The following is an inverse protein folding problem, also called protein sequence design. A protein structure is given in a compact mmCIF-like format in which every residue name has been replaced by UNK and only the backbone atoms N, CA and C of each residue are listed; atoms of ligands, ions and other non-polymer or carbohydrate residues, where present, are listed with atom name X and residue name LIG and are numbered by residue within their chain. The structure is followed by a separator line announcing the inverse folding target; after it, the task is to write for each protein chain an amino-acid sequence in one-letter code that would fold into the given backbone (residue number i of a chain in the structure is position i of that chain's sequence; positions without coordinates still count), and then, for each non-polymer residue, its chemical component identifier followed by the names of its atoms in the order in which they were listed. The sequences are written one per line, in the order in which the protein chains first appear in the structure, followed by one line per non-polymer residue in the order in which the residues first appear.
data_IF_005575767618
#
_entry.id   IF_005575767618
#
_cell.length_a   1.000
_cell.length_b   1.000
_cell.length_c   1.000
_cell.angle_alpha   90.00
_cell.angle_beta   90.00
_cell.angle_gamma   90.00
#
_symmetry.space_group_name_H-M   'P 1'
#
loop_
_entity.id
_entity.type
_entity.pdbx_description
1 polymer ?
#
# COMPACT_ATOMS: atom_id res chain seq x y z
N UNK A 1 52.19 25.20 -40.36
CA UNK A 1 52.70 24.24 -41.47
C UNK A 1 53.77 23.24 -40.98
N UNK A 2 53.16 22.09 -40.05
CA UNK A 2 53.14 21.17 -41.08
C UNK A 2 51.20 20.32 -41.44
N UNK A 3 51.44 19.70 -42.02
CA UNK A 3 50.36 18.94 -42.39
C UNK A 3 49.13 17.73 -41.41
N UNK A 4 48.21 17.87 -41.03
CA UNK A 4 47.54 16.73 -40.41
C UNK A 4 47.21 15.47 -41.34
N UNK A 5 47.70 14.04 -41.41
CA UNK A 5 47.42 13.48 -41.78
C UNK A 5 45.99 12.72 -41.13
N UNK A 6 44.92 12.97 -41.85
CA UNK A 6 43.55 11.76 -41.55
C UNK A 6 44.23 10.52 -41.49
N UNK A 7 43.73 9.69 -40.43
CA UNK A 7 43.83 8.07 -40.28
C UNK A 7 42.75 7.85 -41.48
N UNK A 8 42.58 6.73 -41.94
CA UNK A 8 40.79 6.22 -42.72
C UNK A 8 40.32 5.81 -41.74
N UNK A 9 39.08 6.26 -41.39
CA UNK A 9 37.88 5.79 -40.71
C UNK A 9 37.66 4.23 -40.89
N UNK A 10 38.02 3.74 -42.18
CA UNK A 10 37.93 2.11 -42.53
C UNK A 10 38.77 1.53 -41.21
N UNK A 11 39.53 2.25 -40.63
CA UNK A 11 40.27 0.87 -39.47
C UNK A 11 39.69 1.30 -38.16
N UNK A 12 38.94 2.32 -37.71
CA UNK A 12 37.82 2.55 -36.79
C UNK A 12 36.79 1.68 -36.62
N UNK A 13 36.13 1.42 -37.99
CA UNK A 13 34.90 0.87 -38.32
C UNK A 13 35.16 -1.03 -37.94
N UNK A 14 36.52 -1.33 -38.55
CA UNK A 14 36.85 -2.72 -38.00
C UNK A 14 36.93 -3.03 -36.60
N UNK A 15 37.42 -2.23 -36.20
CA UNK A 15 37.67 -2.52 -34.94
C UNK A 15 36.39 -2.52 -33.98
N UNK A 16 35.23 -2.14 -34.91
CA UNK A 16 34.13 -1.98 -33.78
C UNK A 16 33.03 -3.31 -34.36
N UNK A 17 33.66 -3.82 -34.83
CA UNK A 17 32.66 -4.75 -36.12
C UNK A 17 32.82 -6.77 -35.09
N UNK A 18 33.92 -6.30 -34.06
CA UNK A 18 34.32 -7.22 -33.18
C UNK A 18 33.46 -7.31 -31.86
N UNK A 19 32.79 -6.22 -31.47
CA UNK A 19 32.02 -5.80 -30.51
C UNK A 19 30.43 -5.90 -30.59
N UNK A 20 29.95 -6.78 -31.87
CA UNK A 20 28.44 -6.76 -31.90
C UNK A 20 28.07 -7.85 -31.21
N UNK A 21 27.12 -8.04 -29.73
CA UNK A 21 26.58 -9.15 -29.06
C UNK A 21 25.80 -10.29 -30.06
N UNK A 22 26.80 -11.05 -29.88
CA UNK A 22 26.09 -12.68 -30.62
C UNK A 22 24.58 -11.98 -30.76
N UNK A 23 24.13 -12.44 -31.77
CA UNK A 23 22.41 -12.72 -32.17
C UNK A 23 22.20 -13.59 -31.32
N UNK A 24 20.81 -12.44 -31.08
CA UNK A 24 19.76 -13.07 -29.58
C UNK A 24 19.24 -14.54 -30.14
N UNK A 25 19.64 -15.50 -29.34
CA UNK A 25 19.46 -17.07 -29.75
C UNK A 25 17.71 -16.70 -29.67
N UNK A 26 17.16 -17.34 -31.09
CA UNK A 26 15.56 -17.96 -30.75
C UNK A 26 15.66 -18.93 -29.66
N UNK A 27 14.46 -18.31 -28.79
CA UNK A 27 14.36 -19.74 -28.03
C UNK A 27 14.20 -20.94 -28.86
N UNK A 28 14.97 -22.01 -28.26
CA UNK A 28 14.16 -23.60 -28.76
C UNK A 28 12.98 -23.81 -28.50
N UNK A 29 12.12 -23.49 -29.57
CA UNK A 29 9.96 -24.54 -29.60
C UNK A 29 10.19 -25.57 -28.62
N UNK A 30 11.54 -26.37 -28.37
CA UNK A 30 11.26 -27.72 -27.51
C UNK A 30 10.58 -27.58 -26.20
N UNK A 31 11.43 -26.31 -25.72
CA UNK A 31 11.59 -26.17 -24.08
C UNK A 31 10.26 -25.25 -23.89
N UNK A 32 9.66 -24.68 -25.18
CA UNK A 32 8.30 -24.01 -24.58
C UNK A 32 7.20 -25.37 -24.15
N UNK A 33 7.70 -26.49 -24.83
CA UNK A 33 6.58 -27.55 -24.60
C UNK A 33 6.63 -28.56 -23.48
N UNK A 34 7.83 -28.40 -22.53
CA UNK A 34 7.88 -29.13 -21.30
C UNK A 34 7.40 -28.00 -20.32
N UNK A 35 7.96 -26.95 -19.70
CA UNK A 35 7.14 -25.75 -19.14
C UNK A 35 6.71 -25.63 -19.38
N UNK A 36 5.27 -25.49 -20.19
CA UNK A 36 3.92 -25.25 -20.67
C UNK A 36 3.04 -26.87 -19.98
N UNK A 37 3.46 -27.97 -20.44
CA UNK A 37 2.58 -29.15 -19.81
C UNK A 37 3.18 -29.12 -18.37
N UNK A 38 4.15 -28.82 -17.67
CA UNK A 38 4.47 -29.08 -16.32
C UNK A 38 3.59 -27.65 -15.78
N UNK A 39 3.46 -26.42 -16.07
CA UNK A 39 2.24 -25.00 -15.82
C UNK A 39 0.86 -25.58 -15.44
N UNK A 40 0.74 -26.46 -16.81
CA UNK A 40 -0.79 -26.56 -17.02
C UNK A 40 -1.08 -28.00 -15.56
N UNK A 41 0.15 -29.03 -15.29
CA UNK A 41 0.09 -29.73 -14.47
C UNK A 41 -0.87 -28.91 -13.14
N UNK A 42 0.50 -28.00 -12.89
CA UNK A 42 0.29 -27.45 -11.65
C UNK A 42 -1.00 -26.63 -11.02
N UNK A 43 -1.53 -26.26 -12.72
CA UNK A 43 -2.86 -24.96 -12.86
C UNK A 43 -4.00 -26.33 -12.32
N UNK A 44 -3.71 -27.39 -13.30
CA UNK A 44 -4.48 -28.35 -12.48
C UNK A 44 -4.75 -28.92 -11.27
N UNK A 45 -3.75 -29.13 -10.54
CA UNK A 45 -3.66 -29.78 -9.18
C UNK A 45 -4.30 -28.67 -8.41
N UNK A 46 -4.61 -27.61 -8.45
CA UNK A 46 -5.19 -26.29 -7.78
C UNK A 46 -6.83 -26.09 -8.41
N UNK A 47 -7.26 -26.64 -9.14
CA UNK A 47 -8.57 -26.56 -8.96
C UNK A 47 -8.97 -27.06 -8.03
N UNK A 48 -8.64 -27.45 -6.81
CA UNK A 48 -9.60 -27.38 -5.74
C UNK A 48 -9.36 -26.24 -5.17
N UNK A 49 -10.95 -26.33 -4.91
CA UNK A 49 -11.67 -25.44 -4.08
C UNK A 49 -11.21 -23.75 -4.03
N UNK A 50 -11.95 -22.98 -4.72
CA UNK A 50 -11.99 -21.64 -4.48
C UNK A 50 -13.03 -21.28 -4.08
N UNK A 51 -13.26 -22.21 -2.98
CA UNK A 51 -14.62 -21.84 -1.45
C UNK A 51 -13.41 -21.21 -0.62
N UNK A 52 -11.95 -21.35 -0.44
CA UNK A 52 -11.34 -20.77 0.71
C UNK A 52 -11.03 -19.37 0.28
N UNK A 53 -11.07 -19.24 -1.70
CA UNK A 53 -11.19 -17.70 -1.86
C UNK A 53 -13.03 -17.28 -1.76
N UNK A 54 -13.83 -17.93 -1.11
CA UNK A 54 -14.58 -17.11 -0.19
C UNK A 54 -13.81 -16.26 0.40
N UNK A 55 -12.95 -16.05 1.27
CA UNK A 55 -12.35 -15.15 2.54
C UNK A 55 -12.30 -13.87 1.26
N UNK A 56 -12.06 -13.99 -0.07
CA UNK A 56 -12.00 -13.03 -0.81
C UNK A 56 -13.02 -12.68 -1.25
N UNK A 57 -13.88 -11.53 -0.36
CA UNK A 57 -15.50 -11.49 -1.05
C UNK A 57 -15.47 -10.92 -2.59
N UNK A 58 -16.37 -11.79 -2.66
CA UNK A 58 -17.15 -11.89 -3.97
C UNK A 58 -17.42 -10.27 -4.88
N UNK A 59 -18.23 -9.66 -4.12
CA UNK A 59 -18.29 -8.51 -4.06
C UNK A 59 -17.84 -6.93 -4.67
N UNK A 60 -16.12 -6.86 -3.56
CA UNK A 60 -15.86 -5.63 -3.50
C UNK A 60 -14.34 -5.17 -3.23
N UNK A 61 -13.99 -3.76 -3.05
CA UNK A 61 -12.96 -3.16 -3.11
C UNK A 61 -11.60 -3.77 -2.09
N UNK A 62 -11.77 -5.39 -2.35
CA UNK A 62 -10.51 -5.67 -1.22
C UNK A 62 -8.86 -5.29 -2.11
N UNK A 63 -7.84 -5.31 -0.95
CA UNK A 63 -6.57 -5.31 -1.63
C UNK A 63 -6.23 -6.32 -2.28
N UNK A 64 -7.21 -7.35 -2.34
CA UNK A 64 -6.22 -9.08 -3.01
C UNK A 64 -6.79 -8.93 -4.24
N UNK A 65 -8.02 -8.11 -5.19
CA UNK A 65 -7.99 -7.77 -6.35
C UNK A 65 -6.73 -7.10 -7.14
N UNK A 66 -6.53 -7.90 -8.17
CA UNK A 66 -6.39 -6.50 -9.71
C UNK A 66 -6.89 -5.50 -9.72
N UNK A 67 -6.18 -4.20 -9.88
CA UNK A 67 -7.21 -3.09 -9.90
C UNK A 67 -6.84 -2.61 -11.44
N UNK A 68 -7.90 -2.82 -12.50
CA UNK A 68 -8.01 -2.58 -13.78
C UNK A 68 -8.51 -0.91 -13.78
N UNK A 69 -8.09 -0.55 -15.06
CA UNK A 69 -8.61 0.67 -15.42
C UNK A 69 -10.51 0.88 -15.05
N UNK A 70 -11.01 0.38 -15.14
CA UNK A 70 -12.64 0.02 -15.26
C UNK A 70 -13.17 -0.25 -13.41
N UNK A 71 -12.30 -1.05 -13.00
CA UNK A 71 -12.56 -0.64 -11.52
C UNK A 71 -12.09 0.51 -10.71
N UNK A 72 -11.10 0.87 -11.46
CA UNK A 72 -10.75 2.59 -10.73
C UNK A 72 -11.82 3.70 -11.21
N UNK A 73 -12.36 3.65 -12.66
CA UNK A 73 -13.48 4.42 -13.03
C UNK A 73 -14.46 4.32 -12.55
N UNK A 74 -14.94 2.87 -11.98
CA UNK A 74 -16.04 2.31 -11.01
C UNK A 74 -15.78 3.19 -9.46
N UNK A 75 -14.66 3.56 -8.98
CA UNK A 75 -13.85 3.72 -8.01
C UNK A 75 -14.20 5.13 -7.94
N UNK A 76 -14.07 5.93 -8.88
CA UNK A 76 -13.78 7.68 -8.89
C UNK A 76 -15.82 8.16 -8.59
N UNK A 77 -16.18 7.26 -8.77
CA UNK A 77 -17.99 7.61 -9.24
C UNK A 77 -18.51 8.11 -7.32
N UNK A 78 -19.20 8.43 -7.24
CA UNK A 78 -19.80 9.40 -6.42
C UNK A 78 -20.59 8.49 -5.84
N UNK A 79 -21.20 7.50 -6.60
CA UNK A 79 -22.17 6.63 -6.66
C UNK A 79 -21.39 5.85 -5.47
N UNK A 80 -20.06 5.66 -5.16
CA UNK A 80 -19.09 4.94 -4.44
C UNK A 80 -19.97 4.79 -3.04
N UNK A 81 -19.93 6.19 -2.43
CA UNK A 81 -20.36 6.08 -0.71
C UNK A 81 -21.45 5.78 -0.57
N UNK A 82 -22.79 5.97 -1.15
CA UNK A 82 -23.90 5.40 -0.86
C UNK A 82 -23.71 3.43 -1.22
N UNK A 83 -23.16 2.67 -2.05
CA UNK A 83 -22.95 1.83 -2.18
C UNK A 83 -22.38 1.17 -0.92
N UNK A 84 -21.21 1.68 -0.68
CA UNK A 84 -20.21 1.31 0.97
C UNK A 84 -20.96 1.22 2.20
N UNK A 85 -22.14 2.52 2.01
CA UNK A 85 -22.84 2.82 3.19
C UNK A 85 -23.89 1.43 3.34
N UNK A 86 -24.75 1.28 2.21
CA UNK A 86 -25.61 0.29 2.45
C UNK A 86 -25.04 -1.38 2.56
N UNK A 87 -23.76 -1.23 1.69
CA UNK A 87 -23.17 -3.11 2.40
C UNK A 87 -22.25 -2.90 3.46
N UNK A 88 -22.28 -1.53 4.39
CA UNK A 88 -21.44 -1.39 5.44
C UNK A 88 -21.80 -2.40 6.58
N UNK A 89 -23.18 -2.78 7.44
CA UNK A 89 -23.23 -3.86 7.94
C UNK A 89 -22.93 -5.38 7.73
N UNK A 90 -22.87 -5.72 6.02
CA UNK A 90 -22.39 -6.80 6.19
C UNK A 90 -20.83 -7.24 5.73
N UNK A 91 -20.25 -5.89 6.28
CA UNK A 91 -18.62 -5.58 6.18
C UNK A 91 -18.18 -6.19 7.39
N UNK A 92 -16.97 -6.93 7.58
CA UNK A 92 -15.83 -7.31 8.18
C UNK A 92 -15.97 -6.90 9.52
N UNK A 93 -15.56 -5.25 8.75
CA UNK A 93 -15.09 -4.21 9.42
C UNK A 93 -16.19 -3.61 10.47
N UNK A 94 -17.14 -3.79 9.87
CA UNK A 94 -18.30 -3.70 10.87
C UNK A 94 -18.96 -4.56 11.76
N UNK A 95 -18.70 -6.23 11.63
CA UNK A 95 -19.06 -6.89 11.84
C UNK A 95 -18.43 -7.21 14.02
N UNK A 96 -16.86 -6.53 13.37
CA UNK A 96 -16.21 -6.49 14.44
C UNK A 96 -16.20 -5.39 15.56
N UNK A 97 -16.53 -3.90 14.70
CA UNK A 97 -16.80 -2.96 14.79
C UNK A 97 -17.84 -2.33 16.10
N UNK A 98 -18.86 -2.73 15.59
CA UNK A 98 -20.63 -2.49 15.68
C UNK A 98 -20.95 -3.13 17.23
N UNK A 99 -20.55 -4.54 17.67
CA UNK A 99 -21.11 -4.58 18.85
C UNK A 99 -20.30 -3.88 20.20
N UNK A 100 -18.83 -3.35 19.59
CA UNK A 100 -18.16 -2.55 20.81
C UNK A 100 -18.73 -1.35 20.99
N UNK A 101 -19.14 -0.77 19.70
CA UNK A 101 -19.86 0.55 19.17
C UNK A 101 -21.67 0.77 19.89
N UNK A 102 -22.01 -0.86 19.83
CA UNK A 102 -23.67 -1.04 20.78
C UNK A 102 -23.51 -0.98 22.26
N UNK A 103 -22.27 -1.56 22.79
CA UNK A 103 -22.02 -2.26 24.27
C UNK A 103 -21.70 -0.56 24.61
N UNK A 104 -20.54 0.23 24.10
CA UNK A 104 -20.51 1.26 24.81
C UNK A 104 -21.76 2.55 24.77
N UNK A 105 -22.43 2.44 23.50
CA UNK A 105 -23.76 3.11 23.32
C UNK A 105 -24.52 2.82 24.63
N UNK A 106 -25.23 1.42 25.17
CA UNK A 106 -25.89 0.72 26.11
C UNK A 106 -24.82 1.38 27.28
N UNK A 107 -24.00 1.21 27.42
CA UNK A 107 -23.61 1.64 28.92
C UNK A 107 -22.96 3.41 29.10
N UNK A 108 -23.17 3.76 27.87
CA UNK A 108 -23.72 5.47 27.90
C UNK A 108 -24.64 5.88 28.52
N UNK A 109 -25.95 5.38 27.90
CA UNK A 109 -27.37 4.81 28.26
C UNK A 109 -27.23 5.08 29.69
N UNK A 110 -27.20 3.81 30.29
CA UNK A 110 -26.98 3.47 31.23
C UNK A 110 -26.24 3.98 32.21
N UNK A 111 -24.80 5.03 32.44
CA UNK A 111 -24.15 6.06 33.09
C UNK A 111 -25.26 6.90 33.19
N UNK A 112 -25.69 7.79 32.22
CA UNK A 112 -26.82 8.69 31.93
C UNK A 112 -27.30 8.73 32.92
N UNK A 113 -28.68 6.95 32.98
CA UNK A 113 -29.98 7.10 33.99
C UNK A 113 -29.28 6.92 35.27
N UNK A 114 -28.14 6.42 35.75
CA UNK A 114 -27.82 6.51 37.09
C UNK A 114 -27.31 7.54 37.65
N UNK A 115 -26.77 8.67 36.42
CA UNK A 115 -26.19 9.61 37.14
C UNK A 115 -27.80 10.98 37.44
N UNK A 116 -28.52 10.89 36.22
CA UNK A 116 -29.57 11.20 36.92
C UNK A 116 -30.62 10.82 38.10
N UNK A 117 -30.31 9.78 38.30
CA UNK A 117 -31.36 9.19 39.72
C UNK A 117 -30.16 9.54 41.03
N UNK A 118 -29.00 8.91 40.89
CA UNK A 118 -28.37 9.22 42.53
C UNK A 118 -27.30 10.73 42.30
N UNK A 119 -26.98 11.04 40.89
CA UNK A 119 -25.99 11.82 41.72
C UNK A 119 -26.32 13.15 40.35
N UNK A 120 -27.50 13.84 40.54
CA UNK A 120 -27.97 15.03 40.02
C UNK A 120 -26.65 16.29 39.80
N UNK A 121 -26.21 16.30 41.01
CA UNK A 121 -24.87 17.54 41.05
C UNK A 121 -23.84 17.24 40.72
N UNK A 122 -23.26 15.81 40.54
CA UNK A 122 -22.34 15.49 40.00
C UNK A 122 -21.67 15.94 38.49
N UNK A 123 -21.12 16.62 38.56
CA UNK A 123 -20.16 17.28 37.08
C UNK A 123 -18.56 17.35 36.93
N UNK A 124 -19.04 16.64 35.82
CA UNK A 124 -17.66 15.97 35.20
C UNK A 124 -16.67 17.28 34.75
N UNK A 125 -15.46 17.55 35.12
CA UNK A 125 -14.96 18.45 33.92
C UNK A 125 -14.48 18.15 32.45
N UNK A 126 -14.81 18.75 31.54
CA UNK A 126 -14.89 18.22 30.29
C UNK A 126 -13.05 18.44 29.73
N UNK A 127 -12.28 19.31 30.67
CA UNK A 127 -10.89 19.82 29.79
C UNK A 127 -9.79 18.46 30.03
N UNK A 128 -9.79 17.46 30.69
CA UNK A 128 -9.31 16.40 31.18
C UNK A 128 -9.68 15.64 29.77
N UNK A 129 -10.95 15.07 29.70
CA UNK A 129 -11.06 14.72 28.68
C UNK A 129 -10.71 14.37 27.58
N UNK A 130 -10.90 16.20 26.76
CA UNK A 130 -10.32 16.63 25.64
C UNK A 130 -9.17 16.62 25.55
N UNK A 131 -8.06 16.58 26.12
CA UNK A 131 -6.85 16.43 26.65
C UNK A 131 -6.02 14.95 26.44
N UNK A 132 -7.28 14.17 26.56
CA UNK A 132 -6.47 12.41 26.64
C UNK A 132 -7.54 12.14 25.21
N UNK A 133 -8.74 12.65 25.10
CA UNK A 133 -8.85 12.46 23.56
C UNK A 133 -7.81 12.91 22.09
N UNK A 134 -7.10 13.72 22.23
CA UNK A 134 -6.22 14.40 21.23
C UNK A 134 -5.10 13.22 21.11
N UNK A 135 -4.57 13.08 22.55
CA UNK A 135 -3.65 11.93 22.85
C UNK A 135 -3.71 10.72 22.20
N UNK A 136 -5.28 10.14 22.13
CA UNK A 136 -5.35 9.26 21.57
C UNK A 136 -5.56 8.67 20.56
N UNK A 137 -5.61 9.94 19.63
CA UNK A 137 -6.05 10.06 18.39
C UNK A 137 -4.55 10.03 17.55
N UNK A 138 -3.80 10.86 18.10
CA UNK A 138 -2.31 10.85 17.67
C UNK A 138 -1.92 9.41 17.86
N UNK A 139 -1.98 8.30 18.96
CA UNK A 139 -1.59 7.36 19.17
C UNK A 139 -1.75 6.58 18.14
N UNK A 140 -3.30 6.32 17.61
CA UNK A 140 -4.27 5.63 16.94
C UNK A 140 -3.36 6.43 15.61
N UNK A 141 -3.43 7.43 14.88
CA UNK A 141 -2.87 7.96 13.59
C UNK A 141 -1.24 7.48 13.67
N UNK A 142 -0.72 7.62 14.33
CA UNK A 142 0.81 6.69 14.47
C UNK A 142 1.05 5.39 13.96
N UNK A 143 0.01 4.58 14.86
CA UNK A 143 -0.22 2.89 14.59
C UNK A 143 -0.72 3.03 13.20
N UNK A 144 -1.58 3.58 13.08
CA UNK A 144 -2.28 3.56 11.58
C UNK A 144 -1.08 3.51 10.19
N UNK A 145 -0.20 4.84 10.58
CA UNK A 145 0.93 5.28 9.88
C UNK A 145 2.14 4.04 9.61
N UNK A 146 1.97 3.21 10.96
CA UNK A 146 3.50 2.29 11.14
C UNK A 146 3.28 0.95 10.20
N UNK A 147 1.28 0.60 10.69
CA UNK A 147 0.76 -0.52 9.46
C UNK A 147 0.83 -0.05 8.15
N UNK A 148 0.48 0.88 7.67
CA UNK A 148 0.28 1.13 6.69
C UNK A 148 1.81 1.30 5.74
N UNK A 149 2.90 1.66 6.47
CA UNK A 149 4.07 1.28 6.01
C UNK A 149 4.99 -0.18 5.97
N UNK A 150 4.27 -0.79 6.77
CA UNK A 150 4.57 -2.85 6.62
C UNK A 150 4.10 -3.36 5.60
N UNK A 151 2.50 -2.56 5.68
CA UNK A 151 1.72 -3.38 4.09
C UNK A 151 1.93 -2.82 2.97
N UNK A 152 3.00 -1.37 2.72
CA UNK A 152 3.50 -1.07 1.91
C UNK A 152 5.09 -1.93 1.44
N UNK A 153 5.75 -1.75 2.47
CA UNK A 153 7.17 -2.65 2.68
C UNK A 153 7.17 -4.26 1.85
N UNK A 154 5.83 -4.91 2.31
CA UNK A 154 5.46 -6.17 1.86
C UNK A 154 4.99 -5.91 0.07
N UNK A 155 4.68 -5.25 0.01
CA UNK A 155 4.16 -5.22 -1.26
C UNK A 155 5.25 -4.65 -2.48
N UNK A 156 5.60 -4.04 -2.26
CA UNK A 156 7.64 -3.45 -2.50
C UNK A 156 8.71 -4.81 -2.56
N UNK A 157 8.65 -5.14 -1.31
CA UNK A 157 9.17 -6.97 -1.87
C UNK A 157 8.64 -7.98 -2.65
N UNK A 158 7.58 -8.01 -2.46
CA UNK A 158 7.22 -8.92 -3.36
C UNK A 158 7.04 -8.74 -4.86
N UNK A 159 7.13 -7.41 -5.32
CA UNK A 159 7.35 -6.51 -6.34
C UNK A 159 8.66 -6.66 -7.12
N UNK A 160 9.49 -5.92 -6.22
CA UNK A 160 10.84 -6.47 -6.47
C UNK A 160 11.40 -7.70 -6.91
N UNK A 161 11.19 -9.03 -5.78
CA UNK A 161 10.79 -10.12 -6.11
C UNK A 161 10.19 -10.22 -7.21
N UNK A 162 9.17 -10.17 -7.75
CA UNK A 162 8.77 -10.40 -9.11
C UNK A 162 9.97 -9.59 -10.24
N UNK A 163 10.18 -9.01 -10.50
CA UNK A 163 11.35 -7.62 -10.93
C UNK A 163 12.63 -8.63 -11.10
N UNK A 164 13.09 -8.70 -10.28
CA UNK A 164 14.52 -9.73 -9.77
C UNK A 164 14.05 -11.17 -10.88
N UNK A 165 13.03 -11.34 -10.51
CA UNK A 165 12.83 -13.30 -11.39
C UNK A 165 13.11 -12.87 -12.74
N UNK A 166 12.04 -11.88 -13.22
CA UNK A 166 11.98 -11.76 -14.55
C UNK A 166 13.39 -11.55 -15.34
N UNK A 167 13.97 -10.27 -14.40
CA UNK A 167 15.69 -10.06 -14.90
C UNK A 167 16.29 -11.38 -14.90
N UNK A 168 16.52 -11.64 -14.10
CA UNK A 168 17.01 -13.25 -13.67
C UNK A 168 16.68 -14.71 -15.13
N UNK A 169 15.77 -14.40 -15.16
CA UNK A 169 14.83 -15.26 -16.47
C UNK A 169 15.11 -15.12 -17.43
N UNK A 170 15.82 -13.43 -18.39
CA UNK A 170 15.81 -12.81 -19.29
C UNK A 170 17.11 -12.52 -19.53
N UNK A 171 18.07 -12.42 -18.39
CA UNK A 171 19.68 -13.09 -18.83
C UNK A 171 19.73 -14.42 -18.80
N UNK A 172 19.41 -15.48 -17.47
CA UNK A 172 19.60 -17.04 -18.19
C UNK A 172 19.09 -17.13 -19.61
N UNK A 173 18.20 -17.15 -20.25
CA UNK A 173 17.26 -17.43 -21.56
C UNK A 173 18.68 -16.33 -22.69
N UNK A 174 19.09 -15.40 -22.29
CA UNK A 174 19.92 -14.53 -23.23
C UNK A 174 21.37 -15.31 -23.08
N UNK A 175 22.30 -15.49 -22.15
CA UNK A 175 23.56 -15.60 -21.64
C UNK A 175 23.86 -17.33 -21.57
N UNK A 176 22.68 -18.29 -21.03
CA UNK A 176 22.99 -19.61 -21.14
C UNK A 176 22.57 -20.49 -22.11
N UNK A 177 22.80 -21.46 -22.59
CA UNK A 177 21.98 -22.92 -23.16
C UNK A 177 20.65 -23.18 -22.63
N UNK A 178 19.99 -23.99 -23.49
CA UNK A 178 18.47 -24.00 -23.37
C UNK A 178 18.18 -24.71 -22.13
N UNK A 179 19.00 -25.81 -21.71
CA UNK A 179 18.81 -26.75 -20.47
C UNK A 179 18.99 -26.09 -19.31
N UNK A 180 20.07 -25.05 -19.11
CA UNK A 180 20.61 -24.86 -17.50
C UNK A 180 19.58 -23.14 -17.27
N UNK A 181 19.02 -22.67 -18.54
CA UNK A 181 18.22 -21.52 -18.60
C UNK A 181 16.75 -22.15 -18.18
N UNK A 182 16.19 -23.39 -18.70
CA UNK A 182 15.38 -23.70 -18.33
C UNK A 182 15.15 -24.16 -17.08
N UNK A 183 16.28 -24.94 -15.89
CA UNK A 183 16.68 -25.10 -14.83
C UNK A 183 16.41 -24.10 -14.03
N UNK A 184 16.77 -22.70 -14.43
CA UNK A 184 16.90 -21.57 -13.75
C UNK A 184 15.10 -21.19 -13.57
N UNK A 185 14.89 -21.09 -14.65
CA UNK A 185 13.23 -20.54 -14.76
C UNK A 185 12.99 -21.56 -14.18
N UNK A 186 13.35 -22.69 -14.02
CA UNK A 186 12.14 -23.67 -12.61
C UNK A 186 12.50 -23.29 -11.59
N UNK A 187 13.22 -22.86 -11.21
CA UNK A 187 13.39 -22.44 -9.65
C UNK A 187 12.90 -21.34 -9.20
N UNK A 188 13.05 -20.36 -10.34
CA UNK A 188 12.11 -19.47 -10.34
C UNK A 188 10.65 -19.33 -9.81
N UNK A 189 9.93 -19.98 -10.73
CA UNK A 189 9.04 -20.30 -11.29
C UNK A 189 8.45 -20.90 -9.74
N UNK A 190 9.00 -21.64 -9.09
CA UNK A 190 8.43 -22.74 -7.59
C UNK A 190 9.15 -21.15 -6.47
N UNK A 191 10.14 -20.48 -6.60
CA UNK A 191 10.43 -19.75 -5.32
C UNK A 191 9.30 -18.94 -5.21
N UNK A 192 8.10 -18.80 -6.20
CA UNK A 192 7.30 -17.32 -6.07
C UNK A 192 6.49 -18.39 -4.62
N UNK A 193 5.76 -19.77 -5.25
CA UNK A 193 5.11 -20.42 -4.64
C UNK A 193 5.73 -21.27 -2.86
N UNK A 194 6.80 -21.45 -3.43
CA UNK A 194 7.03 -21.89 -1.58
C UNK A 194 7.10 -20.45 -1.35
N UNK A 195 7.69 -19.67 -1.23
CA UNK A 195 7.50 -18.40 -0.64
C UNK A 195 5.96 -18.07 0.35
N UNK A 196 5.29 -18.00 -1.13
CA UNK A 196 3.92 -18.08 -0.58
C UNK A 196 3.48 -18.66 0.97
N UNK A 197 3.88 -20.24 0.69
CA UNK A 197 3.79 -21.34 1.36
C UNK A 197 4.49 -20.69 3.07
N UNK A 198 5.41 -20.31 2.60
CA UNK A 198 6.04 -20.01 3.81
C UNK A 198 5.81 -18.99 4.51
N UNK A 199 5.07 -17.89 3.82
CA UNK A 199 4.35 -16.73 4.86
C UNK A 199 2.52 -17.32 5.30
N UNK A 200 1.97 -18.47 5.04
CA UNK A 200 0.62 -18.86 5.48
C UNK A 200 1.41 -19.97 6.29
N UNK A 201 0.33 -20.18 7.59
CA UNK A 201 0.34 -21.20 8.40
C UNK A 201 -0.30 -22.05 7.31
N UNK A 202 -0.18 -23.58 7.58
CA UNK A 202 -0.98 -24.27 7.12
C UNK A 202 -1.31 -24.15 5.46
N UNK A 203 -0.42 -23.93 4.51
CA UNK A 203 -0.68 -23.67 2.64
C UNK A 203 1.01 -25.16 2.53
N UNK A 204 0.57 -26.32 2.08
CA UNK A 204 1.47 -26.96 1.59
C UNK A 204 1.78 -26.73 0.17
N UNK A 205 3.50 -26.74 -0.51
CA UNK A 205 3.52 -26.99 -1.49
C UNK A 205 4.52 -27.87 -2.01
N UNK A 206 4.41 -28.94 -1.43
CA UNK A 206 5.37 -30.44 -1.78
C UNK A 206 4.90 -30.75 -3.03
N UNK A 207 3.36 -30.28 -3.67
CA UNK A 207 2.81 -31.19 -5.27
C UNK A 207 3.59 -30.48 -6.07
N UNK A 208 3.50 -28.61 -5.47
CA UNK A 208 4.27 -28.17 -6.70
C UNK A 208 5.42 -27.94 -6.67
N UNK A 209 6.65 -28.23 -5.73
CA UNK A 209 7.93 -28.79 -6.57
C UNK A 209 8.13 -29.88 -6.63
N UNK A 210 6.96 -31.05 -6.38
CA UNK A 210 7.30 -32.76 -7.27
C UNK A 210 7.35 -32.12 -8.23
N UNK A 211 6.26 -31.30 -9.37
CA UNK A 211 5.81 -31.58 -10.56
C UNK A 211 6.80 -30.34 -11.16
N UNK A 212 7.32 -29.15 -10.47
CA UNK A 212 8.25 -28.57 -11.53
C UNK A 212 9.89 -28.88 -11.79
N UNK A 213 10.12 -29.60 -10.35
CA UNK A 213 11.57 -29.95 -9.80
C UNK A 213 11.93 -31.45 -10.96
N UNK A 214 13.33 -31.62 -11.63
CA UNK A 214 13.51 -33.08 -11.17
C UNK A 214 13.26 -33.72 -9.86
N UNK A 215 13.21 -35.10 -9.80
CA UNK A 215 12.56 -35.93 -8.53
C UNK A 215 14.10 -35.43 -7.56
N UNK A 216 14.88 -35.57 -7.94
CA UNK A 216 16.63 -35.59 -7.22
C UNK A 216 16.18 -33.79 -6.20
N UNK A 217 16.04 -33.11 -7.76
CA UNK A 217 16.33 -31.25 -6.46
C UNK A 217 15.26 -30.92 -6.00
N UNK A 218 13.37 -32.05 -6.22
CA UNK A 218 12.52 -32.07 -5.02
C UNK A 218 12.92 -32.34 -4.13
N UNK A 219 13.31 -33.47 -3.96
CA UNK A 219 13.77 -33.92 -2.78
C UNK A 219 14.54 -33.58 -1.68
N UNK A 220 15.43 -32.84 -2.34
CA UNK A 220 17.13 -31.44 -2.03
C UNK A 220 15.93 -30.70 -0.97
N UNK A 221 14.73 -30.10 -2.32
CA UNK A 221 14.40 -28.89 -1.77
C UNK A 221 13.40 -28.77 -0.46
N UNK A 222 12.48 -30.48 -0.89
CA UNK A 222 11.44 -30.67 0.57
C UNK A 222 12.21 -30.72 1.63
N UNK A 223 13.59 -31.48 1.84
CA UNK A 223 14.10 -32.06 2.97
C UNK A 223 14.93 -30.50 3.55
N UNK A 224 15.30 -29.19 3.17
CA UNK A 224 15.70 -28.10 3.19
C UNK A 224 14.49 -27.30 4.33
N UNK A 225 15.17 -26.73 5.60
CA UNK A 225 14.28 -25.88 6.48
C UNK A 225 13.46 -24.98 5.89
N UNK A 226 14.34 -24.02 5.03
CA UNK A 226 14.02 -23.12 4.16
C UNK A 226 13.77 -23.52 2.80
N UNK A 227 12.95 -24.30 2.36
CA UNK A 227 12.71 -24.42 0.52
C UNK A 227 12.89 -23.13 -0.27
N UNK A 228 12.42 -21.73 0.13
CA UNK A 228 12.91 -20.67 -0.60
C UNK A 228 14.05 -20.52 -1.02
N UNK A 229 14.75 -20.39 0.06
CA UNK A 229 16.57 -20.78 -0.03
C UNK A 229 17.38 -21.67 -0.64
N UNK A 230 16.58 -22.75 -0.46
CA UNK A 230 16.94 -24.01 -0.85
C UNK A 230 16.92 -23.63 -2.77
N UNK A 231 15.72 -23.25 -3.05
CA UNK A 231 15.67 -23.24 -4.72
C UNK A 231 16.80 -21.68 -5.27
N UNK A 232 16.76 -20.75 -4.30
CA UNK A 232 17.95 -20.02 -4.85
C UNK A 232 19.61 -21.13 -4.84
N UNK A 233 19.47 -21.36 -3.74
CA UNK A 233 20.82 -22.38 -4.03
C UNK A 233 20.91 -23.37 -5.06
N UNK A 234 20.40 -23.86 -5.64
CA UNK A 234 19.45 -24.70 -7.06
C UNK A 234 19.99 -23.73 -7.88
N UNK A 235 19.88 -22.80 -8.14
CA UNK A 235 19.96 -21.63 -9.11
C UNK A 235 21.23 -21.13 -9.38
N UNK A 236 21.74 -21.01 -7.95
CA UNK A 236 23.20 -20.77 -7.71
C UNK A 236 23.73 -21.75 -8.70
N UNK A 237 23.68 -23.01 -7.82
CA UNK A 237 24.53 -24.30 -8.29
C UNK A 237 24.51 -24.12 -10.09
N UNK A 238 23.53 -24.00 -10.34
CA UNK A 238 23.50 -24.41 -11.99
C UNK A 238 24.22 -23.18 -12.58
N UNK A 239 24.14 -21.89 -11.97
CA UNK A 239 25.02 -20.90 -12.73
C UNK A 239 26.31 -21.38 -12.74
N UNK A 240 27.08 -21.86 -11.34
CA UNK A 240 28.32 -22.33 -11.05
C UNK A 240 28.93 -23.16 -11.99
N UNK A 241 27.94 -24.25 -12.55
CA UNK A 241 28.43 -25.34 -13.64
C UNK A 241 28.72 -24.79 -14.70
N UNK A 242 27.62 -23.73 -15.19
CA UNK A 242 27.90 -23.01 -16.37
C UNK A 242 29.04 -22.13 -16.31
N UNK A 243 29.56 -21.80 -15.49
CA UNK A 243 31.13 -20.69 -15.31
C UNK A 243 32.15 -22.06 -15.06
N UNK A 244 31.74 -23.37 -14.75
CA UNK A 244 33.10 -24.01 -14.62
C UNK A 244 33.33 -24.48 -15.88
N UNK A 245 32.52 -24.60 -16.36
CA UNK A 245 32.28 -25.38 -18.40
C UNK A 245 32.62 -24.04 -18.73
N UNK A 246 33.10 -23.03 -18.19
CA UNK A 246 33.45 -22.19 -19.33
C UNK A 246 32.61 -21.55 -20.63
N UNK A 247 31.42 -21.93 -20.00
CA UNK A 247 29.98 -21.25 -21.19
C UNK A 247 29.80 -20.13 -20.93
N UNK A 248 29.39 -19.78 -19.93
CA UNK A 248 29.58 -18.28 -19.00
C UNK A 248 30.44 -17.32 -18.90
N UNK A 249 30.50 -15.71 -19.77
CA UNK A 249 31.18 -15.19 -19.46
C UNK A 249 31.27 -14.04 -18.01
N UNK A 250 32.67 -13.79 -17.84
CA UNK A 250 32.49 -13.29 -16.24
C UNK A 250 31.52 -12.32 -16.34
N UNK A 251 31.16 -11.31 -16.92
CA UNK A 251 29.82 -10.08 -16.93
C UNK A 251 28.83 -10.75 -16.88
N UNK A 252 28.12 -11.76 -17.55
CA UNK A 252 26.78 -12.29 -17.43
C UNK A 252 26.95 -12.83 -16.23
N UNK A 253 28.24 -13.88 -15.98
CA UNK A 253 28.05 -14.77 -14.48
C UNK A 253 27.63 -13.33 -13.36
N UNK A 254 28.37 -11.99 -13.30
CA UNK A 254 28.04 -11.18 -12.42
C UNK A 254 27.01 -10.33 -12.02
N UNK A 255 26.69 -10.49 -13.36
CA UNK A 255 24.93 -9.81 -13.72
C UNK A 255 23.84 -11.14 -12.98
N UNK A 256 24.02 -12.40 -13.35
CA UNK A 256 23.07 -13.41 -13.20
C UNK A 256 23.06 -12.82 -11.24
N UNK A 257 24.47 -12.96 -10.98
CA UNK A 257 24.42 -13.57 -9.32
C UNK A 257 23.85 -12.20 -8.71
N UNK A 258 24.26 -11.12 -8.89
CA UNK A 258 24.06 -9.86 -8.68
C UNK A 258 21.95 -9.87 -8.42
N UNK A 259 21.53 -10.80 -9.28
CA UNK A 259 19.78 -10.18 -9.46
C UNK A 259 19.70 -11.43 -8.38
N UNK A 260 20.13 -12.86 -8.41
CA UNK A 260 19.77 -14.41 -7.43
C UNK A 260 20.24 -13.54 -5.93
N UNK A 261 21.12 -12.71 -5.80
CA UNK A 261 21.67 -11.88 -4.57
C UNK A 261 20.50 -11.34 -4.21
N UNK A 262 19.74 -10.59 -4.74
CA UNK A 262 18.97 -9.36 -4.89
C UNK A 262 17.39 -10.37 -4.39
N UNK A 263 17.18 -11.55 -5.28
CA UNK A 263 15.77 -12.45 -4.93
C UNK A 263 15.98 -12.40 -3.64
N UNK A 264 17.36 -13.08 -3.06
CA UNK A 264 17.73 -13.83 -1.45
C UNK A 264 17.42 -12.44 -0.61
N UNK A 265 17.95 -11.20 -0.35
CA UNK A 265 17.59 -10.04 0.07
C UNK A 265 15.90 -10.09 0.52
N UNK A 266 15.42 -9.83 -0.83
CA UNK A 266 14.01 -9.88 -0.74
C UNK A 266 13.62 -10.73 0.36
N UNK A 267 13.90 -11.99 0.20
CA UNK A 267 13.11 -13.28 0.99
C UNK A 267 13.89 -13.06 1.95
N UNK A 268 14.85 -12.45 2.87
CA UNK A 268 15.32 -11.73 3.84
C UNK A 268 14.21 -10.56 4.48
N UNK A 269 13.53 -9.94 3.49
CA UNK A 269 12.98 -8.71 3.99
C UNK A 269 11.46 -9.12 4.21
N UNK A 270 11.04 -9.95 3.54
CA UNK A 270 9.72 -10.90 3.93
C UNK A 270 10.03 -11.78 5.40
N UNK A 271 10.95 -12.49 5.20
CA UNK A 271 11.16 -12.94 6.64
C UNK A 271 10.98 -11.88 8.04
N UNK A 272 11.92 -10.75 7.65
CA UNK A 272 11.82 -9.48 8.68
C UNK A 272 10.14 -9.26 8.78
N UNK A 273 9.60 -9.14 7.77
CA UNK A 273 8.29 -8.87 7.68
C UNK A 273 7.61 -9.53 9.08
N UNK A 274 7.39 -11.03 8.63
CA UNK A 274 7.03 -12.16 9.32
C UNK A 274 7.20 -12.02 10.88
N UNK A 275 8.68 -11.96 11.05
CA UNK A 275 9.43 -12.09 12.50
C UNK A 275 9.14 -10.75 13.69
N UNK A 276 9.25 -9.71 12.60
CA UNK A 276 8.79 -8.41 13.44
C UNK A 276 7.93 -7.57 13.26
N UNK A 277 6.71 -8.52 14.73
CA UNK A 277 5.54 -7.61 14.22
C UNK A 277 4.93 -5.88 14.46
N UNK A 278 4.22 -4.98 14.40
CA UNK A 278 4.47 -4.04 14.60
C UNK A 278 4.14 -3.65 16.42
N UNK A 279 4.94 -2.96 17.14
CA UNK A 279 5.22 -3.15 18.38
C UNK A 279 3.83 -3.13 19.06
N UNK A 280 3.83 -4.34 19.91
CA UNK A 280 2.19 -4.62 20.80
C UNK A 280 2.14 -4.18 22.15
N UNK A 281 3.62 -3.30 22.50
CA UNK A 281 3.32 -2.40 23.32
C UNK A 281 2.24 -1.34 23.14
N UNK A 282 1.98 -0.39 21.59
CA UNK A 282 1.28 0.83 21.20
C UNK A 282 -0.06 0.38 21.15
N UNK A 283 -0.32 -1.00 20.41
CA UNK A 283 -2.12 -1.76 20.62
C UNK A 283 -2.56 -1.78 21.95
N UNK A 284 -1.62 -2.34 23.55
CA UNK A 284 -1.99 -2.70 24.80
C UNK A 284 -2.29 -1.17 24.91
N UNK A 285 -1.28 -0.19 24.32
CA UNK A 285 -1.63 0.89 25.92
C UNK A 285 -2.58 1.84 25.07
N UNK A 286 -2.81 1.38 23.22
CA UNK A 286 -3.78 2.30 22.80
C UNK A 286 -5.66 2.22 23.35
N UNK A 287 -5.65 0.63 23.21
CA UNK A 287 -6.18 -0.61 24.10
C UNK A 287 -6.92 -0.28 24.99
N UNK A 288 -6.22 -0.19 26.27
CA UNK A 288 -6.46 0.61 27.78
C UNK A 288 -6.84 1.64 27.97
N UNK A 289 -6.40 3.15 26.79
CA UNK A 289 -6.69 4.14 27.05
C UNK A 289 -8.27 4.66 26.30
N UNK A 290 -7.98 3.68 25.20
CA UNK A 290 -9.39 3.75 24.65
C UNK A 290 -11.02 3.28 25.42
N UNK A 291 -10.54 2.25 26.77
CA UNK A 291 -11.30 1.48 27.00
C UNK A 291 -11.68 2.26 28.50
N UNK A 292 -10.73 3.09 28.78
CA UNK A 292 -10.42 3.79 29.79
C UNK A 292 -11.13 5.16 29.96
N UNK A 293 -11.39 5.84 28.27
CA UNK A 293 -11.64 7.38 28.12
C UNK A 293 -13.18 6.74 27.78
N UNK A 294 -13.49 5.85 27.00
CA UNK A 294 -14.96 5.00 26.93
C UNK A 294 -15.89 4.89 28.42
N UNK A 295 -15.26 4.16 29.23
CA UNK A 295 -16.02 3.69 30.36
C UNK A 295 -16.11 5.47 31.20
N UNK A 296 -15.40 5.75 31.23
CA UNK A 296 -15.06 7.30 31.90
C UNK A 296 -15.77 8.31 31.22
N UNK A 297 -16.72 8.23 30.31
CA UNK A 297 -17.33 9.22 29.93
C UNK A 297 -19.23 9.14 30.21
N UNK A 298 -19.27 9.98 30.79
CA UNK A 298 -20.89 9.73 30.97
C UNK A 298 -21.54 10.59 29.93
N UNK A 299 -22.78 10.39 29.47
CA UNK A 299 -23.22 11.05 28.56
C UNK A 299 -23.71 12.69 28.90
N UNK A 300 -23.24 13.23 28.27
CA UNK A 300 -23.56 15.09 28.14
C UNK A 300 -23.85 15.13 26.71
N UNK A 301 -23.71 13.91 25.37
CA UNK A 301 -23.65 14.32 24.46
C UNK A 301 -25.00 14.26 24.06
N UNK A 302 -25.85 13.64 24.93
CA UNK A 302 -27.42 13.81 23.95
C UNK A 302 -28.44 15.12 25.03
N UNK A 303 -27.70 15.94 25.51
CA UNK A 303 -28.38 17.17 25.18
C UNK A 303 -27.81 18.18 24.09
N UNK A 304 -28.08 18.23 23.19
CA UNK A 304 -27.99 19.63 22.59
C UNK A 304 -28.66 20.56 23.40
N UNK A 305 -28.59 21.32 24.49
CA UNK A 305 -28.43 22.13 24.51
C UNK A 305 -28.68 23.09 23.54
N UNK A 306 -30.01 23.50 22.88
CA UNK A 306 -29.28 24.89 22.14
C UNK A 306 -29.52 26.65 22.56
N UNK A 307 -28.96 26.40 23.95
CA UNK A 307 -28.14 27.53 24.58
C UNK A 307 -26.60 27.22 23.49
N UNK A 308 -26.24 28.12 23.05
CA UNK A 308 -25.03 28.44 22.38
C UNK A 308 -24.00 28.85 23.60
N UNK A 309 -23.34 28.10 23.58
CA UNK A 309 -21.95 28.62 24.93
C UNK A 309 -21.52 30.35 23.40
N UNK A 310 -22.34 30.61 23.48
CA UNK A 310 -22.13 32.49 23.23
C UNK A 310 -20.98 32.38 24.83
N UNK A 311 -20.03 32.96 24.51
CA UNK A 311 -19.60 33.31 25.89
C UNK A 311 -19.73 34.99 25.96
N UNK A 312 -20.85 35.09 26.60
CA UNK A 312 -21.45 36.38 27.12
C UNK A 312 -20.39 36.74 27.96
N UNK A 313 -19.99 37.69 28.17
CA UNK A 313 -18.73 38.47 28.87
C UNK A 313 -20.19 38.57 30.01
N UNK A 314 -19.87 38.06 31.30
CA UNK A 314 -20.46 38.55 32.51
C UNK A 314 -20.47 40.28 32.89
N UNK A 315 -21.23 41.23 32.01
CA UNK A 315 -21.04 42.37 32.33
C UNK A 315 -21.87 42.89 33.81
N UNK A 316 -22.01 42.06 34.84
CA UNK A 316 -22.28 42.24 36.05
C UNK A 316 -21.38 43.40 36.61
N UNK A 317 -20.38 43.77 36.55
CA UNK A 317 -19.21 44.48 36.61
C UNK A 317 -18.95 45.65 36.21
N UNK A 318 -20.25 46.02 35.35
CA UNK A 318 -19.89 47.35 34.23
C UNK A 318 -20.76 48.81 34.67
N UNK A 319 -20.62 49.69 35.24
CA UNK A 319 -21.18 50.89 35.65
C UNK A 319 -22.31 51.24 34.38
N UNK A 320 -23.63 51.64 34.49
CA UNK A 320 -24.46 51.83 33.51
C UNK A 320 -24.49 52.67 32.18
N UNK A 321 -23.33 53.37 32.11
CA UNK A 321 -22.96 54.42 30.70
C UNK A 321 -22.63 53.19 30.04
N UNK A 322 -21.84 51.92 29.97
CA UNK A 322 -20.79 50.99 29.50
C UNK A 322 -21.92 49.77 28.97
N UNK A 323 -22.97 49.81 29.78
CA UNK A 323 -23.88 48.83 29.24
C UNK A 323 -24.89 49.36 27.90
N UNK A 324 -24.96 50.65 28.45
CA UNK A 324 -26.04 51.61 27.04
C UNK A 324 -25.21 51.27 25.56
N UNK A 325 -23.40 51.53 25.82
CA UNK A 325 -22.90 51.67 24.57
C UNK A 325 -22.66 50.03 23.83
N UNK A 326 -22.49 49.02 25.20
CA UNK A 326 -22.66 47.76 24.41
C UNK A 326 -24.14 47.48 24.18
N UNK A 327 -25.20 47.66 24.25
CA UNK A 327 -26.32 47.55 23.41
C UNK A 327 -26.70 48.39 22.17
N UNK A 328 -25.87 49.24 21.84
CA UNK A 328 -26.07 50.10 20.44
C UNK A 328 -24.97 49.74 19.71
N UNK A 329 -23.70 48.72 20.23
CA UNK A 329 -22.78 48.16 19.04
C UNK A 329 -23.23 46.71 18.77
N UNK A 330 -23.81 46.24 19.22
CA UNK A 330 -24.72 44.87 18.89
C UNK A 330 -25.82 45.03 18.21
N UNK A 331 -26.89 46.19 18.39
CA UNK A 331 -27.68 46.51 17.02
C UNK A 331 -27.16 46.82 15.59
N UNK A 332 -25.91 47.24 15.92
CA UNK A 332 -25.77 47.69 14.33
C UNK A 332 -24.71 46.58 13.54
N UNK A 333 -24.41 45.62 13.90
CA UNK A 333 -23.90 43.82 13.48
C UNK A 333 -25.18 43.06 13.07
N UNK A 334 -26.33 43.17 12.86
CA UNK A 334 -27.12 42.65 11.96
C UNK A 334 -27.21 43.12 10.45
N UNK A 335 -26.93 41.94 9.78
CA UNK A 335 -26.44 41.73 8.42
C UNK A 335 -28.23 41.96 8.01
N UNK A 336 -28.52 43.10 7.07
CA UNK A 336 -30.10 42.41 6.51
C UNK A 336 -29.92 41.06 5.54
N UNK A 337 -30.79 40.33 6.03
CA UNK A 337 -31.24 39.16 4.50
C UNK A 337 -31.91 39.94 3.31
N UNK A 338 -31.21 39.57 2.27
CA UNK A 338 -31.97 39.63 0.59
C UNK A 338 -33.61 39.04 0.60
N UNK A 339 -34.40 39.90 0.35
CA UNK A 339 -35.76 39.42 -0.49
C UNK A 339 -35.91 38.83 -1.88
N UNK A 340 -36.58 37.47 -1.58
CA UNK A 340 -36.61 37.43 -2.92
C UNK A 340 -37.68 38.18 -3.94
N UNK A 341 -37.16 38.54 -5.05
CA UNK A 341 -38.04 39.32 -5.91
C UNK A 341 -39.23 38.21 -6.61
N UNK A 342 -40.10 38.43 -6.48
CA UNK A 342 -41.28 37.70 -6.83
C UNK A 342 -41.93 38.36 -8.51
N UNK A 343 -42.52 38.00 -9.86
CA UNK A 343 -43.09 37.90 -10.64
C UNK A 343 -42.94 39.21 -11.52
N UNK A 344 -42.63 39.06 -12.39
CA UNK A 344 -42.91 39.89 -13.65
C UNK A 344 -42.64 38.64 -15.01
N UNK A 345 -44.07 38.56 -15.40
CA UNK A 345 -43.96 37.81 -16.68
C UNK A 345 -43.35 38.73 -17.83
N UNK A 346 -42.82 37.93 -19.06
CA UNK A 346 -42.39 38.76 -20.54
C UNK A 346 -41.11 37.74 -20.37
N UNK A 347 -42.00 37.32 -21.87
CA UNK A 347 -40.97 36.43 -23.26
C UNK A 347 -39.91 35.86 -23.08
N UNK A 348 -39.10 34.65 -23.38
CA UNK A 348 -38.11 34.21 -24.49
C UNK A 348 -38.18 32.76 -24.22
N UNK A 349 -39.23 32.23 -24.42
CA UNK A 349 -39.02 30.63 -25.09
C UNK A 349 -38.02 30.68 -26.27
N UNK A 350 -36.87 30.75 -26.52
CA UNK A 350 -36.03 30.02 -27.52
C UNK A 350 -34.71 29.88 -27.34
N UNK A 351 -33.98 28.68 -27.72
CA UNK A 351 -32.76 28.75 -27.62
C UNK A 351 -32.24 27.34 -26.73
N UNK A 352 -33.12 26.71 -27.04
CA UNK A 352 -31.89 25.12 -26.94
C UNK A 352 -31.13 25.47 -28.88
N UNK A 353 -29.96 25.49 -28.58
CA UNK A 353 -28.89 24.77 -29.31
C UNK A 353 -27.41 25.48 -29.02
N UNK A 354 -26.52 25.14 -29.31
CA UNK A 354 -24.89 25.23 -28.71
C UNK A 354 -24.09 24.70 -27.96
N UNK A 355 -23.02 23.88 -28.20
CA UNK A 355 -22.27 24.16 -27.13
C UNK A 355 -21.80 22.93 -26.28
N UNK A 356 -21.25 21.85 -26.88
CA UNK A 356 -20.69 20.90 -25.97
C UNK A 356 -19.08 21.35 -25.10
N UNK A 357 -19.18 22.02 -23.93
CA UNK A 357 -17.90 22.27 -23.31
C UNK A 357 -17.36 21.42 -22.64
N UNK A 358 -16.20 20.57 -22.67
CA UNK A 358 -15.76 19.67 -21.46
C UNK A 358 -14.95 20.51 -20.77
N UNK A 359 -14.47 20.40 -19.76
CA UNK A 359 -14.01 21.20 -18.68
C UNK A 359 -12.50 20.87 -18.64
N UNK A 360 -11.79 21.96 -18.81
CA UNK A 360 -10.66 21.71 -19.34
C UNK A 360 -9.61 21.46 -17.72
N UNK A 361 -8.97 20.77 -17.30
CA UNK A 361 -7.42 20.35 -15.87
C UNK A 361 -6.84 21.65 -16.31
N UNK A 362 -6.21 22.42 -15.22
CA UNK A 362 -5.22 23.51 -15.43
C UNK A 362 -4.13 22.30 -15.52
N UNK A 363 -2.93 21.95 -15.97
CA UNK A 363 -1.65 21.55 -16.05
C UNK A 363 -1.00 21.57 -14.83
N UNK A 364 -0.61 20.84 -13.52
CA UNK A 364 0.28 21.17 -13.06
C UNK A 364 1.25 21.12 -13.25
N UNK A 365 2.08 22.38 -12.99
CA UNK A 365 3.72 22.63 -13.37
C UNK A 365 4.34 21.38 -12.02
N UNK A 366 5.11 20.63 -12.72
CA UNK A 366 5.91 20.22 -11.54
C UNK A 366 7.28 20.74 -11.14
N UNK A 367 7.31 21.68 -10.26
CA UNK A 367 8.12 22.47 -9.79
C UNK A 367 9.43 21.07 -8.56
N UNK A 368 10.21 20.70 -9.25
CA UNK A 368 11.08 20.15 -8.13
C UNK A 368 12.29 20.58 -7.75
N UNK A 369 12.04 20.28 -6.46
CA UNK A 369 13.11 20.88 -4.96
C UNK A 369 14.36 20.09 -5.25
N UNK A 370 15.56 21.17 -5.73
CA UNK A 370 16.91 20.82 -5.90
C UNK A 370 17.38 20.58 -4.26
N UNK A 371 17.59 19.37 -4.15
CA UNK A 371 18.72 19.72 -2.69
C UNK A 371 20.32 19.86 -2.93
N UNK A 372 21.01 21.11 -2.29
CA UNK A 372 22.16 21.66 -2.64
C UNK A 372 22.57 20.51 -0.94
N UNK A 373 23.39 20.15 -1.75
CA UNK A 373 24.83 19.55 -0.71
C UNK A 373 26.01 20.59 -0.80
N UNK A 374 26.05 20.75 0.86
CA UNK A 374 27.08 21.63 1.27
C UNK A 374 27.91 20.66 1.65
N UNK A 375 28.94 20.79 0.91
CA UNK A 375 30.47 19.91 0.93
C UNK A 375 31.25 21.13 2.26
N UNK A 376 32.00 20.80 3.21
CA UNK A 376 32.76 22.27 4.17
C UNK A 376 34.11 22.04 3.12
N UNK A 377 34.33 23.28 3.30
CA UNK A 377 36.22 23.97 2.58
C UNK A 377 36.52 24.03 3.58
N UNK A 378 37.78 23.77 3.81
CA UNK A 378 38.79 24.13 4.56
C UNK A 378 39.71 24.96 4.20
N UNK A 379 39.98 25.98 5.10
CA UNK A 379 40.74 27.43 4.81
C UNK A 379 41.83 27.07 5.99
N UNK A 380 43.15 27.08 5.87
CA UNK A 380 44.32 27.49 5.95
C UNK A 380 44.52 28.29 6.43
N UNK A 381 45.32 29.24 8.05
CA UNK A 381 46.33 30.13 7.90
C UNK A 381 45.82 31.48 8.45
N UNK A 382 45.64 31.84 9.52
CA UNK A 382 46.22 32.88 10.12
C UNK A 382 46.68 32.38 12.30
#
# INVERSE_FOLDING_TARGET
MPSTRSLPLALLLRSAAGLLPRTPQRLPTRLKSSLRTDADAVLDLRRVDTSRSELVSPGESTISRLWDLETWARHQKVGRYWRHLRKWPRSTTARLVLPVCVAFSLWSCLAHALRIRYFPNFSAPLAPLTLISSAVALLLTLRMNLSLLRLQESRLAWGRLVLHARETAGLAATYCAAAPAEAICRHLAVLGWCLKASLRAGEDDSDVVSTMLPPATAETVLAARKRPVALLRGAHAVVAEEVAAGRLDAQAHLSLLTQLHSLNAQIGVCERLLASPVPPTITRHTSRVLLSCALRRPPRCLRFDGRGDGVTPDLRHLTPSTRRRARVRASRTRVPRPRPPGGGAGDARDELRHGRHRPDWPRARTAVPAAAHELPRGGADA
#
